data_IF_047719002526
#
_entry.id   IF_047719002526
#
_cell.length_a   1.000
_cell.length_b   1.000
_cell.length_c   1.000
_cell.angle_alpha   90.00
_cell.angle_beta   90.00
_cell.angle_gamma   90.00
#
_symmetry.space_group_name_H-M   'P 1'
#
loop_
_entity.id
_entity.type
_entity.pdbx_description
1 polymer ?
#
# COMPACT_ATOMS: atom_id res chain seq x y z
N UNK A 1 -17.09 1.01 -2.74
CA UNK A 1 -16.45 2.10 -1.93
C UNK A 1 -16.01 1.32 -0.82
N UNK A 2 -15.31 1.00 0.03
CA UNK A 2 -15.25 0.59 1.24
C UNK A 2 -15.84 1.34 2.46
N UNK A 3 -16.03 2.41 2.63
CA UNK A 3 -16.46 3.04 3.55
C UNK A 3 -18.01 2.75 3.51
N UNK A 4 -18.65 2.50 2.52
CA UNK A 4 -20.36 2.13 2.40
C UNK A 4 -19.98 0.54 3.34
N UNK A 5 -19.08 -0.45 2.85
CA UNK A 5 -18.99 -1.57 3.40
C UNK A 5 -18.98 -1.51 4.82
N UNK A 6 -17.88 -0.36 5.32
CA UNK A 6 -17.54 -0.20 6.87
C UNK A 6 -18.43 0.06 7.16
N UNK A 7 -19.23 1.05 6.88
CA UNK A 7 -20.41 1.40 7.74
C UNK A 7 -21.37 0.82 7.65
N UNK A 8 -21.77 -0.18 6.86
CA UNK A 8 -22.72 -1.45 6.83
C UNK A 8 -22.34 -2.62 7.88
N UNK A 9 -21.14 -2.76 8.57
CA UNK A 9 -20.48 -3.49 9.03
C UNK A 9 -20.35 -3.16 10.58
N UNK A 10 -19.65 -2.26 10.88
CA UNK A 10 -19.37 -1.50 11.84
C UNK A 10 -19.79 0.07 12.66
N UNK A 11 -20.84 0.77 11.38
CA UNK A 11 -21.41 1.75 12.45
C UNK A 11 -23.17 1.66 11.60
N UNK A 12 -23.91 1.26 12.82
CA UNK A 12 -25.28 1.02 12.00
C UNK A 12 -26.29 2.41 12.02
N UNK A 13 -25.60 3.40 11.34
CA UNK A 13 -26.24 4.80 11.24
C UNK A 13 -25.33 5.60 9.87
N UNK A 14 -25.19 6.06 9.14
CA UNK A 14 -24.63 6.74 7.75
C UNK A 14 -24.69 8.19 8.61
N UNK A 15 -26.17 8.52 9.58
CA UNK A 15 -26.03 9.72 9.97
C UNK A 15 -25.72 10.05 10.95
N UNK A 16 -24.91 9.12 11.49
CA UNK A 16 -23.92 9.83 13.05
C UNK A 16 -23.10 10.53 13.03
N UNK A 17 -22.63 10.88 11.77
CA UNK A 17 -21.34 11.75 11.58
C UNK A 17 -20.09 11.34 11.86
N UNK A 18 -20.00 9.92 12.23
CA UNK A 18 -18.59 9.69 12.67
C UNK A 18 -17.78 9.77 11.37
N UNK A 19 -16.89 10.23 11.43
CA UNK A 19 -15.76 9.83 9.77
C UNK A 19 -14.60 8.60 10.91
N UNK A 20 -14.65 7.45 9.64
CA UNK A 20 -13.77 6.31 10.26
C UNK A 20 -12.30 7.02 10.24
N UNK A 21 -11.61 6.66 11.29
CA UNK A 21 -10.24 6.88 11.60
C UNK A 21 -9.30 6.08 10.41
N UNK A 22 -8.06 5.94 10.53
CA UNK A 22 -6.45 5.33 9.76
C UNK A 22 -7.24 3.63 10.83
N UNK A 23 -7.16 4.07 11.96
CA UNK A 23 -7.17 2.51 12.67
C UNK A 23 -8.67 1.81 12.14
N UNK A 24 -9.81 2.38 11.85
CA UNK A 24 -10.62 1.56 11.62
C UNK A 24 -10.54 1.18 10.41
N UNK A 25 -10.26 2.02 9.18
CA UNK A 25 -9.56 1.33 8.07
C UNK A 25 -8.88 0.44 7.89
N UNK A 26 -7.74 0.36 8.83
CA UNK A 26 -6.51 -0.61 9.06
C UNK A 26 -7.52 -1.95 9.41
N UNK A 27 -8.38 -2.02 10.60
CA UNK A 27 -9.11 -3.08 11.52
C UNK A 27 -9.77 -3.49 10.35
N UNK A 28 -10.25 -2.83 9.27
CA UNK A 28 -11.35 -3.27 8.16
C UNK A 28 -10.24 -4.46 6.96
N UNK A 29 -9.20 -3.29 6.72
CA UNK A 29 -8.64 -4.43 5.94
C UNK A 29 -8.26 -6.05 6.45
N UNK A 30 -7.86 -5.68 7.98
CA UNK A 30 -7.47 -7.03 8.40
C UNK A 30 -8.61 -7.84 8.66
N UNK A 31 -10.05 -7.60 8.90
CA UNK A 31 -10.81 -8.36 8.85
C UNK A 31 -11.40 -8.92 7.78
N UNK A 32 -10.89 -8.04 6.67
CA UNK A 32 -11.57 -9.08 5.13
C UNK A 32 -10.19 -9.75 5.00
N UNK A 33 -8.85 -9.38 5.53
CA UNK A 33 -7.58 -10.79 5.04
C UNK A 33 -7.67 -11.80 5.66
N UNK A 34 -8.50 -12.01 7.46
CA UNK A 34 -8.68 -13.27 8.28
C UNK A 34 -9.45 -13.39 7.94
N UNK A 35 -10.90 -13.26 7.46
CA UNK A 35 -12.37 -13.58 7.36
C UNK A 35 -12.08 -14.96 7.14
N UNK A 36 -13.12 -16.11 7.36
CA UNK A 36 -13.38 -17.59 6.59
C UNK A 36 -13.62 -17.43 5.27
N UNK A 37 -13.10 -16.68 4.40
CA UNK A 37 -13.50 -16.26 3.12
C UNK A 37 -12.43 -15.82 2.04
N UNK A 38 -11.00 -15.55 2.72
CA UNK A 38 -10.05 -15.53 2.57
C UNK A 38 -9.51 -14.60 1.37
N UNK A 39 -8.30 -14.56 1.47
CA UNK A 39 -7.54 -13.24 0.77
C UNK A 39 -8.27 -12.63 -0.87
N UNK A 40 -9.10 -13.72 -1.72
CA UNK A 40 -9.34 -13.95 -2.84
C UNK A 40 -10.38 -13.51 -2.78
N UNK A 41 -11.54 -13.05 -1.82
CA UNK A 41 -12.59 -12.00 -1.62
C UNK A 41 -12.79 -10.61 -1.17
N UNK A 42 -10.73 -9.93 -0.60
CA UNK A 42 -10.79 -9.04 -0.11
C UNK A 42 -11.05 -7.92 -1.27
N UNK A 43 -11.42 -6.86 -1.03
CA UNK A 43 -11.46 -5.50 -2.34
C UNK A 43 -9.68 -5.60 -2.99
N UNK A 44 -10.03 -5.88 -3.87
CA UNK A 44 -9.25 -5.70 -5.63
C UNK A 44 -8.04 -4.27 -4.57
N UNK A 45 -8.55 -3.62 -4.34
CA UNK A 45 -7.72 -2.08 -4.17
C UNK A 45 -6.72 -2.59 -3.06
N UNK A 46 -6.55 -3.67 -2.36
CA UNK A 46 -6.32 -3.56 -0.90
C UNK A 46 -5.90 -5.23 -1.49
N UNK A 47 -5.91 -5.97 -1.68
CA UNK A 47 -5.46 -7.16 -2.04
C UNK A 47 -4.02 -6.82 -2.03
N UNK A 48 -3.08 -8.21 -1.77
CA UNK A 48 -1.87 -8.54 -1.80
C UNK A 48 -1.69 -8.63 -3.44
N UNK A 49 -0.79 -8.22 -4.20
CA UNK A 49 -0.39 -7.94 -5.27
C UNK A 49 -0.21 -9.20 -6.10
N UNK A 50 0.66 -10.03 -5.27
CA UNK A 50 0.93 -11.09 -5.39
C UNK A 50 0.39 -12.21 -5.31
N UNK A 51 -1.15 -11.43 -4.93
CA UNK A 51 -2.34 -13.11 -4.92
C UNK A 51 -3.05 -11.99 -6.11
N UNK A 52 -3.23 -11.26 -6.82
CA UNK A 52 -4.15 -10.74 -7.82
C UNK A 52 -3.39 -10.91 -9.18
N UNK A 53 -2.12 -11.00 -9.64
CA UNK A 53 -1.10 -11.30 -10.43
C UNK A 53 0.23 -12.33 -10.29
N UNK A 54 0.57 -12.51 -11.07
CA UNK A 54 1.51 -13.82 -10.93
C UNK A 54 2.59 -13.13 -11.47
N UNK A 55 3.21 -12.58 -10.47
CA UNK A 55 4.39 -11.45 -10.12
C UNK A 55 5.92 -12.15 -11.23
N UNK A 56 5.48 -13.43 -10.56
CA UNK A 56 6.51 -14.06 -11.38
C UNK A 56 6.58 -15.12 -12.66
N UNK A 57 5.63 -14.87 -13.34
CA UNK A 57 5.46 -15.62 -14.51
C UNK A 57 5.71 -14.58 -15.25
N UNK A 58 5.65 -13.30 -15.10
CA UNK A 58 6.08 -12.00 -16.54
C UNK A 58 7.46 -11.67 -16.14
N UNK A 59 7.96 -11.77 -17.58
CA UNK A 59 9.47 -11.32 -17.63
C UNK A 59 8.98 -10.01 -17.97
N UNK A 60 9.21 -9.04 -16.50
CA UNK A 60 9.31 -7.78 -16.97
C UNK A 60 10.73 -7.10 -17.33
N UNK A 61 10.59 -5.92 -18.21
CA UNK A 61 11.74 -5.46 -19.37
C UNK A 61 12.06 -4.03 -17.95
N UNK A 62 11.19 -4.22 -17.10
CA UNK A 62 11.37 -2.57 -16.40
C UNK A 62 10.71 -2.81 -15.27
N UNK A 63 10.85 -2.24 -14.26
CA UNK A 63 10.02 -2.38 -12.73
C UNK A 63 10.44 -1.06 -12.40
N UNK A 64 9.45 0.08 -11.94
CA UNK A 64 9.31 1.75 -11.37
C UNK A 64 8.90 1.34 -10.08
N UNK A 65 9.84 2.28 -9.11
CA UNK A 65 9.00 2.38 -8.06
C UNK A 65 8.71 4.12 -7.78
N UNK A 66 7.97 4.30 -6.96
CA UNK A 66 6.86 5.62 -6.33
C UNK A 66 8.16 6.71 -6.49
N UNK A 67 8.90 6.12 -5.73
CA UNK A 67 9.96 7.05 -4.84
C UNK A 67 11.13 7.18 -5.72
N UNK A 68 11.30 6.32 -6.82
CA UNK A 68 12.27 7.20 -7.90
C UNK A 68 11.13 7.71 -8.69
N UNK A 69 10.07 8.01 -9.35
CA UNK A 69 9.09 8.09 -10.42
C UNK A 69 9.69 8.67 -11.73
N UNK A 70 10.30 10.02 -10.97
CA UNK A 70 10.87 10.82 -11.98
C UNK A 70 12.04 9.89 -13.09
N UNK A 71 13.24 9.69 -12.12
CA UNK A 71 14.57 8.75 -12.43
C UNK A 71 13.90 7.62 -13.62
N UNK A 72 13.02 6.73 -12.89
CA UNK A 72 12.68 5.91 -13.39
C UNK A 72 11.70 6.30 -14.83
N UNK A 73 11.16 7.00 -14.95
CA UNK A 73 9.90 7.28 -16.14
C UNK A 73 11.43 7.77 -17.31
N UNK A 74 12.62 8.86 -16.76
CA UNK A 74 13.27 9.56 -17.71
C UNK A 74 13.96 8.20 -18.35
N UNK A 75 15.09 7.34 -18.02
CA UNK A 75 15.45 5.93 -17.84
C UNK A 75 14.50 5.28 -19.01
N UNK A 76 12.70 5.43 -18.54
CA UNK A 76 12.21 4.27 -19.89
C UNK A 76 12.29 5.15 -20.81
N UNK A 77 12.35 6.06 -21.02
CA UNK A 77 11.89 7.56 -22.46
C UNK A 77 13.17 6.92 -22.97
N UNK A 78 14.82 7.19 -22.55
CA UNK A 78 15.24 6.74 -22.84
C UNK A 78 15.44 5.17 -23.76
N UNK A 79 15.42 4.47 -23.17
CA UNK A 79 15.44 2.98 -23.11
C UNK A 79 14.49 2.84 -24.91
N UNK A 80 13.57 3.45 -24.79
CA UNK A 80 12.42 3.51 -25.92
C UNK A 80 13.13 4.84 -27.01
N UNK A 81 14.07 5.36 -26.58
CA UNK A 81 14.50 6.47 -27.87
C UNK A 81 13.10 7.21 -28.00
N UNK A 82 12.32 7.80 -27.07
CA UNK A 82 11.62 8.68 -26.57
C UNK A 82 11.87 10.07 -25.83
N UNK A 83 13.21 10.51 -26.14
CA UNK A 83 14.24 11.26 -25.46
C UNK A 83 13.27 12.83 -25.74
N UNK A 84 12.98 12.73 -27.11
CA UNK A 84 12.12 13.85 -27.15
C UNK A 84 10.79 14.72 -26.79
N UNK A 85 10.16 13.40 -26.01
CA UNK A 85 9.34 13.43 -25.38
C UNK A 85 9.38 14.06 -23.47
N UNK A 86 10.18 13.82 -23.14
CA UNK A 86 11.24 14.29 -22.09
C UNK A 86 10.94 15.86 -21.77
N UNK A 87 11.10 16.44 -22.92
CA UNK A 87 11.28 18.01 -22.79
C UNK A 87 9.62 18.87 -22.38
N UNK A 88 8.94 17.81 -22.76
CA UNK A 88 7.75 18.51 -22.31
C UNK A 88 6.58 18.80 -21.21
N UNK A 89 7.23 17.90 -20.30
CA UNK A 89 6.39 17.66 -19.10
C UNK A 89 7.85 17.59 -18.19
N UNK A 90 7.99 18.70 -16.94
CA UNK A 90 8.09 18.05 -15.62
C UNK A 90 7.31 17.65 -15.33
N UNK A 91 7.34 16.05 -15.14
CA UNK A 91 6.27 15.33 -14.63
C UNK A 91 6.04 15.80 -13.52
N UNK A 92 4.78 16.64 -13.14
CA UNK A 92 5.07 16.92 -11.70
C UNK A 92 4.80 15.98 -10.83
N UNK A 93 5.53 15.77 -9.67
CA UNK A 93 5.43 15.64 -8.75
C UNK A 93 4.70 15.98 -7.64
N UNK A 94 2.98 16.98 -8.68
CA UNK A 94 2.55 17.85 -7.93
C UNK A 94 1.67 16.95 -6.44
N UNK A 95 1.49 15.70 -6.42
CA UNK A 95 0.84 14.69 -5.46
C UNK A 95 1.90 13.98 -5.18
N UNK A 96 3.23 14.29 -4.84
CA UNK A 96 4.13 14.34 -3.70
C UNK A 96 4.15 15.40 -2.70
N UNK A 97 2.91 15.43 -2.35
CA UNK A 97 3.00 16.02 -1.30
C UNK A 97 3.20 15.25 -0.37
N UNK A 98 4.46 15.60 0.60
CA UNK A 98 5.17 14.71 1.78
C UNK A 98 4.43 14.59 2.69
N UNK A 99 2.84 13.82 2.11
CA UNK A 99 2.50 13.06 3.34
C UNK A 99 2.65 12.25 4.50
N UNK A 100 3.08 12.94 5.66
CA UNK A 100 3.85 12.28 6.70
C UNK A 100 3.16 10.88 6.94
N UNK A 101 3.04 9.91 6.59
CA UNK A 101 1.57 9.11 6.26
C UNK A 101 2.27 8.27 7.28
N UNK A 102 4.05 8.43 7.68
CA UNK A 102 4.54 7.85 8.83
C UNK A 102 3.49 8.46 10.29
N UNK A 103 2.74 9.49 10.81
CA UNK A 103 2.04 9.63 11.43
C UNK A 103 1.01 8.53 11.23
N UNK A 104 0.17 8.18 10.58
CA UNK A 104 -0.76 7.13 10.56
C UNK A 104 -0.31 6.00 11.08
N UNK A 105 0.55 5.76 10.84
CA UNK A 105 1.58 4.58 11.26
C UNK A 105 1.88 4.33 12.72
N UNK A 106 2.39 5.75 12.81
CA UNK A 106 2.77 5.74 14.51
C UNK A 106 1.65 5.75 15.65
N UNK A 107 0.68 6.00 15.20
CA UNK A 107 -0.46 5.74 16.06
C UNK A 107 -0.93 4.10 15.85
N UNK A 108 -0.86 3.46 14.94
CA UNK A 108 -1.32 1.92 14.71
C UNK A 108 -0.68 1.53 16.30
N UNK A 109 -1.91 0.15 16.79
CA UNK A 109 -1.13 -0.61 17.38
C UNK A 109 -0.19 -1.71 17.04
N UNK A 110 0.80 -1.92 18.00
CA UNK A 110 1.89 -3.24 17.24
C UNK A 110 1.38 -4.01 16.29
N UNK A 111 0.44 -4.82 17.32
CA UNK A 111 -0.59 -5.98 16.77
C UNK A 111 -1.18 -5.85 15.40
N UNK A 112 -1.59 -4.46 15.12
CA UNK A 112 -2.19 -4.47 13.46
C UNK A 112 -0.85 -4.09 12.66
N UNK A 113 0.30 -3.56 12.87
CA UNK A 113 1.38 -3.32 12.12
C UNK A 113 2.51 -5.01 11.36
N UNK A 114 1.87 -5.93 12.44
CA UNK A 114 2.55 -7.45 12.89
C UNK A 114 1.24 -8.16 11.46
N UNK A 115 0.02 -7.98 11.50
CA UNK A 115 -1.08 -8.29 11.20
C UNK A 115 -0.55 -7.56 9.77
N UNK A 116 -1.02 -6.53 9.26
CA UNK A 116 -0.41 -5.97 7.93
C UNK A 116 0.76 -6.60 7.10
N UNK A 117 2.40 -6.35 8.35
CA UNK A 117 3.36 -7.17 7.34
C UNK A 117 3.26 -8.03 7.00
N UNK A 118 2.22 -9.18 7.76
CA UNK A 118 2.55 -10.83 7.66
C UNK A 118 1.12 -11.12 6.10
N UNK A 119 0.30 -9.92 6.10
CA UNK A 119 -0.51 -10.57 5.36
C UNK A 119 -0.17 -9.61 3.86
N UNK A 120 0.95 -8.86 3.91
CA UNK A 120 2.07 -8.24 2.64
C UNK A 120 3.07 -8.92 2.58
N UNK A 121 3.41 -9.52 3.13
CA UNK A 121 5.05 -10.12 3.06
C UNK A 121 5.05 -10.90 1.78
N UNK A 122 4.98 -11.50 0.83
CA UNK A 122 5.12 -11.77 0.06
C UNK A 122 5.30 -10.52 -1.28
N UNK A 123 4.67 -9.28 -1.11
CA UNK A 123 4.85 -8.26 -2.00
C UNK A 123 6.25 -7.43 -1.20
N UNK A 124 6.23 -7.69 -0.23
CA UNK A 124 7.76 -7.09 0.30
C UNK A 124 9.00 -7.25 0.02
N UNK A 125 8.70 -8.67 -0.43
CA UNK A 125 9.71 -9.54 -0.75
C UNK A 125 9.71 -9.70 -2.04
N UNK A 126 8.89 -9.74 -3.34
CA UNK A 126 9.02 -9.99 -4.62
C UNK A 126 9.12 -8.41 -4.90
N UNK A 127 9.09 -7.07 -4.42
CA UNK A 127 9.24 -5.52 -4.54
C UNK A 127 11.00 -5.44 -4.21
N UNK A 128 10.95 -6.02 -3.26
CA UNK A 128 12.26 -5.67 -2.16
C UNK A 128 12.40 -4.24 -1.32
N UNK A 129 10.87 -3.87 -0.69
CA UNK A 129 10.51 -3.29 0.38
C UNK A 129 11.29 -3.53 1.61
N UNK A 130 12.11 -3.07 2.18
CA UNK A 130 12.42 -3.75 3.56
C UNK A 130 11.67 -3.36 4.91
N UNK A 131 11.52 -4.48 5.52
CA UNK A 131 10.13 -4.60 6.99
C UNK A 131 10.49 -3.36 7.45
N UNK A 132 11.87 -3.04 7.58
CA UNK A 132 12.99 -2.94 9.19
C UNK A 132 12.57 -1.22 9.40
N UNK A 133 12.12 -0.24 7.97
CA UNK A 133 11.19 0.74 7.96
C UNK A 133 10.23 1.07 9.13
N UNK A 134 9.50 -0.17 8.93
CA UNK A 134 8.28 -0.44 10.58
C UNK A 134 8.67 -1.08 11.54
N UNK A 135 9.91 -2.14 11.66
CA UNK A 135 10.28 -2.45 12.48
C UNK A 135 10.92 -1.86 13.62
N UNK A 136 11.45 -0.35 13.27
CA UNK A 136 11.86 0.78 14.26
C UNK A 136 10.96 0.79 15.35
N UNK A 137 10.11 0.71 15.39
CA UNK A 137 8.69 0.98 16.06
C UNK A 137 8.72 -0.48 17.17
N UNK A 138 9.01 -1.82 16.78
CA UNK A 138 8.57 -2.97 17.40
C UNK A 138 10.36 -3.24 18.39
N UNK A 139 11.29 -2.97 17.76
CA UNK A 139 12.88 -3.43 18.43
C UNK A 139 12.52 -2.50 19.94
N UNK A 140 11.72 -1.99 20.44
CA UNK A 140 11.41 -1.17 21.87
C UNK A 140 10.64 -2.18 22.46
N UNK A 141 10.32 -3.13 21.98
CA UNK A 141 9.47 -4.59 23.12
C UNK A 141 10.18 -5.63 23.01
N UNK A 142 11.29 -5.99 22.95
CA UNK A 142 12.31 -7.25 22.50
C UNK A 142 13.71 -6.99 23.28
N UNK A 143 13.86 -6.81 24.95
CA UNK A 143 14.88 -6.78 25.27
C UNK A 143 15.10 -8.73 25.19
#
# INVERSE_FOLDING_TARGET
MWLKKLHERVYNDPCQGNVPSFEDFIRYILVDTQSSVGISQMDLHWQPYSSICQVCQLKYNFIGRYETFNKDLYNLFRYFNLSNWISQKKYSSSHLIKWNYQKFYFNLPNNFICQLIRSYEEDFRFFKYEINEFSNRIDFMII
#
